data_IF_436125994095
#
_entry.id   IF_436125994095
#
_cell.length_a   1.000
_cell.length_b   1.000
_cell.length_c   1.000
_cell.angle_alpha   90.00
_cell.angle_beta   90.00
_cell.angle_gamma   90.00
#
_symmetry.space_group_name_H-M   'P 1'
#
loop_
_entity.id
_entity.type
_entity.pdbx_description
1 polymer ?
#
# COMPACT_ATOMS: atom_id res chain seq x y z
N UNK A 1 9.36 0.88 8.98
CA UNK A 1 9.72 1.58 10.30
C UNK A 1 9.65 0.09 10.46
N UNK A 2 11.21 -0.29 11.38
CA UNK A 2 11.30 -1.13 11.83
C UNK A 2 12.01 -1.29 13.65
N UNK A 3 11.41 -1.79 14.41
CA UNK A 3 12.23 -1.86 15.74
C UNK A 3 13.28 -3.06 15.55
N UNK A 4 14.12 -2.73 15.69
CA UNK A 4 15.21 -4.20 15.45
C UNK A 4 15.96 -5.00 16.94
N UNK A 5 15.57 -4.22 17.99
CA UNK A 5 15.92 -4.38 19.45
C UNK A 5 14.81 -4.57 20.39
N UNK A 6 13.49 -4.48 20.26
CA UNK A 6 12.53 -5.18 20.76
C UNK A 6 12.17 -3.58 21.79
N UNK A 7 12.52 -2.62 21.63
CA UNK A 7 12.14 -1.44 23.08
C UNK A 7 10.56 -0.82 22.94
N UNK A 8 10.36 -1.20 21.60
CA UNK A 8 9.01 -0.46 21.43
C UNK A 8 9.48 0.79 20.41
N UNK A 9 10.54 1.49 20.19
CA UNK A 9 10.62 2.48 19.14
C UNK A 9 11.20 2.02 17.87
N UNK A 10 10.82 2.92 17.19
CA UNK A 10 11.45 2.25 15.99
C UNK A 10 12.88 2.83 15.51
N UNK A 11 13.72 2.11 15.50
CA UNK A 11 15.52 2.48 15.41
C UNK A 11 15.26 2.36 13.80
N UNK A 12 15.05 1.87 12.51
CA UNK A 12 15.28 1.94 11.25
C UNK A 12 14.47 2.24 10.54
N UNK A 13 14.50 2.65 9.13
CA UNK A 13 13.42 3.35 7.87
C UNK A 13 14.21 2.59 7.04
N UNK A 14 13.50 2.10 5.88
CA UNK A 14 13.74 1.97 5.08
C UNK A 14 13.11 2.74 3.79
N UNK A 15 13.39 3.16 2.58
CA UNK A 15 11.89 4.09 1.70
C UNK A 15 11.66 2.67 0.65
N UNK A 16 10.79 2.28 0.73
CA UNK A 16 10.49 0.90 -0.24
C UNK A 16 10.23 1.32 -1.57
N UNK A 17 9.23 2.69 -1.35
CA UNK A 17 8.86 3.34 -2.50
C UNK A 17 8.95 4.50 -3.01
N UNK A 18 9.15 5.62 -3.45
CA UNK A 18 8.67 6.53 -3.31
C UNK A 18 8.82 7.44 -5.26
N UNK A 19 7.27 8.10 -5.32
CA UNK A 19 7.11 8.50 -6.60
C UNK A 19 5.92 9.43 -6.47
N UNK A 20 5.45 10.02 -7.66
CA UNK A 20 4.08 11.71 -7.56
C UNK A 20 2.96 10.50 -7.49
N UNK A 21 2.63 9.41 -8.32
CA UNK A 21 1.94 8.39 -8.65
C UNK A 21 1.25 7.61 -6.84
N UNK A 22 2.05 8.78 -5.83
CA UNK A 22 1.62 7.91 -4.70
C UNK A 22 1.41 9.48 -3.52
N UNK A 23 1.16 10.33 -3.67
CA UNK A 23 1.76 11.60 -2.83
C UNK A 23 0.91 11.77 -1.69
N UNK A 24 -0.09 11.11 -1.84
CA UNK A 24 -1.50 10.52 -0.39
C UNK A 24 -1.39 8.72 -0.45
N UNK A 25 -0.65 8.19 0.49
CA UNK A 25 -1.34 6.40 0.64
C UNK A 25 -2.05 6.68 1.53
N UNK A 26 -3.65 6.08 1.30
CA UNK A 26 -4.33 5.86 2.52
C UNK A 26 -4.28 4.37 3.24
N UNK A 27 -3.63 3.51 3.17
CA UNK A 27 -4.01 2.19 3.10
C UNK A 27 -2.41 1.55 2.67
N UNK A 28 -2.12 0.17 3.10
CA UNK A 28 -1.24 -0.12 2.97
C UNK A 28 -1.66 -1.14 3.05
N UNK A 29 -1.34 -2.70 2.49
CA UNK A 29 -1.89 -4.16 2.75
C UNK A 29 -0.20 -4.96 2.08
N UNK A 30 -0.06 -5.49 3.25
CA UNK A 30 1.58 -6.38 2.36
C UNK A 30 0.83 -7.78 2.52
N UNK A 31 0.80 -8.22 1.05
CA UNK A 31 1.02 -10.14 1.19
C UNK A 31 2.30 -10.53 0.34
N UNK A 32 2.82 -11.54 1.38
CA UNK A 32 4.59 -11.68 1.39
C UNK A 32 4.91 -10.61 0.62
N UNK A 33 5.30 -10.98 -0.85
CA UNK A 33 6.46 -9.90 -1.95
C UNK A 33 5.25 -9.15 -2.52
N UNK A 34 4.00 -8.59 -2.52
CA UNK A 34 3.06 -7.96 -2.64
C UNK A 34 2.82 -7.00 -1.80
N UNK A 35 2.65 -5.57 -2.16
CA UNK A 35 2.74 -4.04 -1.10
C UNK A 35 1.21 -3.94 -2.12
N UNK A 36 0.00 -3.64 -1.63
CA UNK A 36 -1.14 -2.99 -2.16
C UNK A 36 -1.19 -1.59 -1.39
N UNK A 37 -1.05 -0.66 -2.06
CA UNK A 37 -1.37 0.85 -1.53
C UNK A 37 -2.55 1.42 -2.19
N UNK A 38 -3.35 2.14 -1.42
CA UNK A 38 -4.67 2.73 -2.35
C UNK A 38 -3.91 4.30 -2.30
N UNK A 39 -4.27 4.80 -3.57
CA UNK A 39 -3.55 6.31 -3.66
C UNK A 39 -4.88 6.91 -4.85
N UNK A 40 -5.75 7.49 -4.39
CA UNK A 40 -6.57 7.76 -5.46
C UNK A 40 -5.68 8.84 -6.40
N UNK A 41 -6.31 8.35 -8.02
CA UNK A 41 -7.55 7.83 -8.53
C UNK A 41 -7.60 6.32 -8.48
N UNK A 42 -5.53 5.47 -8.46
CA UNK A 42 -5.54 3.90 -8.71
C UNK A 42 -5.33 3.25 -7.05
N UNK A 43 -5.62 2.24 -7.24
CA UNK A 43 -4.71 1.05 -6.46
C UNK A 43 -3.69 0.55 -6.90
N UNK A 44 -2.77 0.86 -6.52
CA UNK A 44 -1.38 0.50 -6.89
C UNK A 44 -0.81 -0.70 -5.88
N UNK A 45 -0.18 -2.06 -7.45
CA UNK A 45 -0.13 -3.04 -6.21
C UNK A 45 1.77 -3.36 -7.03
N UNK A 46 2.79 -3.05 -5.83
CA UNK A 46 4.02 -3.04 -6.03
C UNK A 46 4.55 -4.52 -5.67
N UNK A 47 5.01 -5.36 -6.29
CA UNK A 47 6.13 -6.69 -6.05
C UNK A 47 7.46 -6.67 -5.98
N UNK A 48 8.09 -6.91 -4.63
CA UNK A 48 9.95 -6.72 -4.98
C UNK A 48 9.85 -8.25 -4.86
N UNK A 49 10.34 -8.58 -6.34
CA UNK A 49 10.66 -10.07 -6.37
C UNK A 49 12.02 -10.99 -6.00
N UNK A 50 13.22 -10.32 -5.47
CA UNK A 50 14.01 -10.26 -5.08
C UNK A 50 14.70 -9.95 -3.80
N UNK A 51 13.51 -9.17 -2.68
CA UNK A 51 13.86 -9.50 -1.38
C UNK A 51 14.37 -8.24 -0.91
N UNK A 52 15.05 -7.26 -1.43
CA UNK A 52 15.50 -5.95 -1.55
C UNK A 52 15.16 -4.60 -0.66
N UNK A 53 13.73 -5.39 -0.09
CA UNK A 53 12.92 -3.81 0.24
C UNK A 53 12.50 -2.87 -0.99
N UNK A 54 12.44 -3.52 -2.32
CA UNK A 54 12.51 -2.28 -3.37
C UNK A 54 11.56 -2.82 -4.19
N UNK A 55 10.41 -2.13 -4.83
CA UNK A 55 9.83 -3.12 -6.09
C UNK A 55 10.27 -2.89 -7.66
N UNK A 56 10.34 -4.31 -7.42
CA UNK A 56 10.52 -4.81 -9.29
C UNK A 56 9.88 -4.42 -10.61
N UNK A 57 8.52 -4.26 -9.86
CA UNK A 57 7.33 -4.43 -10.39
C UNK A 57 5.95 -3.09 -9.75
N UNK A 58 5.07 -2.83 -10.85
CA UNK A 58 4.25 -1.70 -10.09
C UNK A 58 3.11 -1.42 -11.24
N UNK A 59 2.29 -2.34 -10.89
CA UNK A 59 0.71 -2.72 -11.42
C UNK A 59 -0.46 -2.11 -10.89
N UNK A 60 -1.31 -1.49 -11.95
CA UNK A 60 -2.64 -0.76 -11.32
C UNK A 60 -3.41 -2.06 -11.31
N UNK A 61 -4.19 -2.09 -9.98
CA UNK A 61 -5.31 -3.24 -8.95
C UNK A 61 -6.58 -2.35 -9.98
N UNK A 62 -6.63 -1.38 -9.34
CA UNK A 62 -8.26 -0.65 -9.79
C UNK A 62 -7.43 0.64 -10.12
N UNK A 63 -8.16 1.17 -10.78
CA UNK A 63 -8.59 2.44 -11.22
C UNK A 63 -10.14 3.32 -11.14
N UNK A 64 -10.02 5.08 -11.39
CA UNK A 64 -11.00 5.36 -10.81
C UNK A 64 -11.58 5.30 -9.76
N UNK A 65 -10.79 5.29 -9.01
CA UNK A 65 -11.01 4.81 -6.85
C UNK A 65 -11.14 6.07 -6.63
N UNK A 66 -12.04 7.18 -7.21
CA UNK A 66 -12.32 8.53 -6.63
C UNK A 66 -11.50 9.89 -6.94
N UNK A 67 -11.31 11.11 -7.01
CA UNK A 67 -10.41 11.96 -7.76
C UNK A 67 -9.39 11.80 -7.03
N UNK A 68 -7.78 12.36 -7.89
CA UNK A 68 -6.92 12.23 -7.33
C UNK A 68 -6.59 13.15 -5.87
N UNK A 69 -5.65 12.27 -4.83
CA UNK A 69 -5.55 12.95 -3.77
C UNK A 69 -7.10 13.42 -2.84
N UNK A 70 -7.88 12.65 -3.07
CA UNK A 70 -9.13 12.02 -2.28
C UNK A 70 -9.28 11.79 -1.46
N UNK A 71 -9.44 12.15 -0.08
CA UNK A 71 -9.96 11.15 1.40
C UNK A 71 -10.65 10.20 1.04
N UNK A 72 -12.00 11.15 0.62
CA UNK A 72 -13.66 10.16 0.39
C UNK A 72 -13.05 9.05 -0.41
N UNK A 73 -12.03 8.59 -0.58
CA UNK A 73 -11.93 7.05 -1.41
C UNK A 73 -11.53 5.69 -1.18
N UNK A 74 -11.01 5.03 -1.67
CA UNK A 74 -10.11 4.17 -1.44
C UNK A 74 -9.11 3.67 -0.49
N UNK A 75 -9.41 3.49 0.94
CA UNK A 75 -8.45 3.22 1.64
C UNK A 75 -7.74 1.93 2.08
N UNK A 76 -8.12 1.30 2.73
CA UNK A 76 -7.63 -0.02 3.65
C UNK A 76 -7.75 -1.28 3.10
N UNK A 77 -7.15 -1.85 2.32
CA UNK A 77 -7.28 -3.55 2.24
C UNK A 77 -6.88 -4.30 3.08
N UNK A 78 -7.80 -5.47 3.41
CA UNK A 78 -7.08 -6.64 4.40
C UNK A 78 -7.30 -7.68 3.85
N UNK A 79 -6.45 -8.76 3.97
CA UNK A 79 -7.00 -10.01 3.50
C UNK A 79 -7.44 -10.80 4.92
N UNK A 80 -8.43 -11.61 4.59
CA UNK A 80 -9.25 -12.04 5.71
C UNK A 80 -8.94 -13.76 5.77
N UNK A 81 -8.48 -14.48 6.87
CA UNK A 81 -8.59 -15.47 7.28
C UNK A 81 -9.26 -16.58 6.24
N UNK A 82 -10.15 -16.25 5.64
CA UNK A 82 -11.37 -16.87 4.78
C UNK A 82 -10.64 -17.11 2.87
N UNK A 83 -9.76 -16.43 3.19
CA UNK A 83 -8.99 -16.04 1.60
C UNK A 83 -9.49 -14.95 0.60
N UNK A 84 -10.25 -13.90 1.69
CA UNK A 84 -11.07 -12.99 0.85
C UNK A 84 -10.51 -11.54 1.01
N UNK A 85 -10.34 -10.63 -0.23
CA UNK A 85 -9.50 -9.47 0.43
C UNK A 85 -10.91 -8.71 0.32
N UNK A 86 -10.62 -7.71 1.96
CA UNK A 86 -11.94 -6.79 2.31
C UNK A 86 -11.63 -5.61 2.37
N UNK A 87 -12.43 -4.40 1.41
CA UNK A 87 -11.48 -3.01 1.48
C UNK A 87 -13.30 -2.27 1.39
N UNK A 88 -12.51 -1.00 2.26
CA UNK A 88 -13.81 0.23 1.91
C UNK A 88 -13.81 1.44 0.93
N UNK A 89 -14.42 1.68 -0.01
CA UNK A 89 -14.81 2.67 -0.96
C UNK A 89 -15.51 4.10 -0.08
N UNK A 90 -15.47 5.23 0.18
CA UNK A 90 -16.19 6.25 0.27
C UNK A 90 -17.14 6.48 -0.65
N UNK A 91 -18.34 7.77 -0.64
CA UNK A 91 -18.73 8.32 -1.25
C UNK A 91 -17.77 8.89 -2.27
N UNK A 92 -18.36 8.75 -3.29
CA UNK A 92 -17.47 9.78 -4.77
C UNK A 92 -18.57 10.94 -5.40
#
# INVERSE_FOLDING_TARGET
LEDTNGDGRSDKQTVFYQGRDVDSAMGICVLGNRVIVSCSPNVLVFTDVDGDDKPDRKEILFSKTGQPQHDHSAHSFLFGPDGKMYWNFGNT
#
